data_IF_482971888404
#
_entry.id   IF_482971888404
#
_cell.length_a   1.000
_cell.length_b   1.000
_cell.length_c   1.000
_cell.angle_alpha   90.00
_cell.angle_beta   90.00
_cell.angle_gamma   90.00
#
_symmetry.space_group_name_H-M   'P 1'
#
loop_
_entity.id
_entity.type
_entity.pdbx_description
1 polymer ?
#
# COMPACT_ATOMS: atom_id res chain seq x y z
N UNK A 1 -2.27 19.29 13.49
CA UNK A 1 -2.76 19.63 12.43
C UNK A 1 -3.97 18.70 12.19
N UNK A 2 -4.83 19.18 12.14
CA UNK A 2 -5.91 18.09 11.31
C UNK A 2 -6.10 18.47 10.35
N UNK A 3 -6.18 17.32 9.39
CA UNK A 3 -6.43 17.83 7.99
C UNK A 3 -8.14 17.97 7.47
N UNK A 4 -8.06 18.70 6.52
CA UNK A 4 -9.66 18.85 6.56
C UNK A 4 -9.52 17.91 5.26
N UNK A 5 -10.66 17.44 4.55
CA UNK A 5 -11.07 16.54 3.40
C UNK A 5 -10.25 15.42 3.19
N UNK A 6 -9.02 14.98 3.82
CA UNK A 6 -8.02 14.32 2.70
C UNK A 6 -8.69 13.31 1.92
N UNK A 7 -7.58 12.98 0.40
CA UNK A 7 -7.74 12.24 -0.03
C UNK A 7 -6.87 10.87 0.73
N UNK A 8 -7.53 9.94 0.60
CA UNK A 8 -7.00 8.63 1.23
C UNK A 8 -6.55 7.57 0.25
N UNK A 9 -5.70 6.85 0.29
CA UNK A 9 -5.21 5.59 -0.45
C UNK A 9 -4.20 4.94 -0.14
N UNK A 10 -5.02 3.58 -0.09
CA UNK A 10 -4.44 2.56 0.59
C UNK A 10 -3.70 1.92 -0.66
N UNK A 11 -2.42 1.36 -0.57
CA UNK A 11 -1.32 0.47 -1.26
C UNK A 11 -1.54 -0.79 -0.56
N UNK A 12 -1.71 -1.50 -1.90
CA UNK A 12 -1.36 -3.55 -1.08
C UNK A 12 -0.43 -3.46 -1.75
N UNK A 13 0.40 -4.92 -1.55
CA UNK A 13 1.05 -5.59 -2.32
C UNK A 13 1.12 -7.34 -2.08
N UNK A 14 1.82 -8.23 -3.28
CA UNK A 14 1.27 -9.57 -2.61
C UNK A 14 2.45 -9.76 -1.71
N UNK A 15 1.97 -10.62 -0.83
CA UNK A 15 2.74 -11.56 0.29
C UNK A 15 4.31 -11.68 -0.05
N UNK A 16 4.10 -12.59 -1.38
CA UNK A 16 5.44 -13.11 -2.06
C UNK A 16 6.53 -11.75 -2.60
N UNK A 17 5.88 -10.65 -3.18
CA UNK A 17 6.78 -9.51 -3.11
C UNK A 17 7.12 -9.12 -1.84
N UNK A 18 6.21 -8.99 -0.76
CA UNK A 18 6.81 -7.99 -0.03
C UNK A 18 7.52 -8.57 0.86
N UNK A 19 7.50 -10.20 1.21
CA UNK A 19 9.04 -10.89 1.89
C UNK A 19 10.16 -11.01 1.12
N UNK A 20 10.06 -10.80 -0.75
CA UNK A 20 11.03 -10.84 -0.89
C UNK A 20 11.85 -9.75 -1.40
N UNK A 21 11.09 -8.85 -1.00
CA UNK A 21 11.55 -7.40 -0.67
C UNK A 21 12.09 -6.74 0.52
N UNK A 22 11.90 -7.48 1.76
CA UNK A 22 12.25 -7.50 3.13
C UNK A 22 13.12 -8.26 3.71
N UNK A 23 13.45 -9.43 2.76
CA UNK A 23 14.58 -10.44 2.71
C UNK A 23 15.24 -9.63 1.88
N UNK A 24 15.17 -9.03 0.86
CA UNK A 24 17.05 -7.82 0.64
C UNK A 24 16.88 -6.86 1.18
N UNK A 25 16.13 -6.64 2.03
CA UNK A 25 16.78 -5.59 2.69
C UNK A 25 17.30 -5.85 3.88
N UNK A 26 16.91 -7.41 4.49
CA UNK A 26 17.71 -7.53 5.76
C UNK A 26 19.03 -8.16 5.00
N UNK A 27 19.46 -8.45 4.16
CA UNK A 27 20.75 -8.83 3.56
C UNK A 27 21.46 -7.67 3.05
N UNK A 28 21.01 -7.06 2.84
CA UNK A 28 21.70 -5.38 2.83
C UNK A 28 22.52 -4.83 4.19
N UNK A 29 21.32 -5.33 5.12
CA UNK A 29 21.87 -4.63 6.30
C UNK A 29 22.63 -5.71 7.38
N UNK A 30 23.42 -7.03 6.30
CA UNK A 30 24.29 -7.89 6.98
C UNK A 30 23.14 -8.76 8.21
N UNK A 31 22.29 -8.44 8.36
CA UNK A 31 21.36 -9.19 9.15
C UNK A 31 21.19 -10.66 8.98
N UNK A 32 20.84 -11.54 9.93
CA UNK A 32 20.01 -13.04 9.55
C UNK A 32 18.42 -12.81 8.60
N UNK A 33 18.71 -13.82 7.93
CA UNK A 33 17.62 -13.58 7.09
C UNK A 33 16.08 -14.19 7.32
N UNK A 34 16.09 -14.66 8.41
CA UNK A 34 15.29 -15.53 8.97
C UNK A 34 15.15 -15.14 10.27
N UNK A 35 13.69 -14.04 10.18
CA UNK A 35 13.13 -13.56 11.07
C UNK A 35 11.65 -13.26 10.78
N UNK A 36 10.72 -13.20 11.93
CA UNK A 36 9.12 -12.40 11.97
C UNK A 36 8.98 -11.36 10.78
N UNK A 37 10.23 -10.63 10.50
CA UNK A 37 10.13 -9.68 9.67
C UNK A 37 9.43 -10.39 8.16
N UNK A 38 9.87 -11.66 7.66
CA UNK A 38 9.55 -12.09 6.59
C UNK A 38 9.21 -13.19 6.90
N UNK A 39 8.51 -14.08 7.75
CA UNK A 39 7.31 -15.03 7.66
C UNK A 39 6.04 -15.13 7.34
N UNK A 40 5.77 -15.67 6.71
CA UNK A 40 4.77 -15.82 5.19
C UNK A 40 3.50 -15.36 6.34
N UNK A 41 3.33 -16.18 7.41
CA UNK A 41 1.89 -16.18 8.59
C UNK A 41 1.81 -15.21 8.24
N UNK A 42 2.94 -14.72 9.02
CA UNK A 42 2.62 -12.61 9.74
C UNK A 42 2.34 -11.78 8.75
N UNK A 43 3.37 -11.96 7.35
CA UNK A 43 2.92 -11.17 6.29
C UNK A 43 1.71 -10.84 5.90
N UNK A 44 0.83 -12.17 5.93
CA UNK A 44 -0.15 -12.79 5.37
C UNK A 44 -1.38 -11.79 6.18
N UNK A 45 -1.01 -12.42 7.62
CA UNK A 45 -2.05 -11.61 8.32
C UNK A 45 -1.76 -9.99 8.25
N UNK A 46 -0.94 -9.59 8.32
CA UNK A 46 -0.33 -7.69 8.05
C UNK A 46 -1.17 -7.42 6.99
N UNK A 47 -0.88 -8.02 5.67
CA UNK A 47 -1.95 -7.50 4.67
C UNK A 47 -3.47 -7.51 4.84
N UNK A 48 -3.37 -8.43 5.68
CA UNK A 48 -5.28 -8.86 5.77
C UNK A 48 -5.92 -8.00 6.46
N UNK A 49 -4.98 -7.54 7.38
CA UNK A 49 -5.44 -6.31 8.57
C UNK A 49 -5.70 -5.18 7.75
N UNK A 50 -4.47 -4.53 7.01
CA UNK A 50 -4.19 -3.65 6.40
C UNK A 50 -5.83 -3.71 5.04
N UNK A 51 -5.99 -4.21 4.49
CA UNK A 51 -6.83 -4.45 3.45
C UNK A 51 -8.34 -4.52 4.37
N UNK A 52 -8.37 -5.27 5.38
CA UNK A 52 -9.81 -4.78 6.34
C UNK A 52 -9.74 -3.23 6.46
N UNK A 53 -8.38 -2.48 7.51
CA UNK A 53 -8.79 -1.00 7.56
C UNK A 53 -9.18 0.16 5.90
N UNK A 54 -9.02 -0.51 5.04
CA UNK A 54 -8.83 0.18 3.75
C UNK A 54 -10.63 -0.24 3.49
N UNK A 55 -10.73 -0.93 3.59
CA UNK A 55 -12.47 -1.83 3.21
C UNK A 55 -13.86 -1.13 4.16
N UNK A 56 -13.08 -1.18 5.65
CA UNK A 56 -13.88 -0.42 6.53
C UNK A 56 -14.15 1.19 6.16
N UNK A 57 -13.37 1.47 5.85
CA UNK A 57 -13.48 3.03 5.76
C UNK A 57 -13.56 4.01 4.15
N UNK A 58 -13.68 2.32 3.29
CA UNK A 58 -14.39 3.01 1.88
C UNK A 58 -12.79 3.54 0.87
N UNK A 59 -11.74 3.15 1.31
CA UNK A 59 -10.73 4.25 0.98
C UNK A 59 -10.23 3.44 -0.63
N UNK A 60 -9.80 4.29 -1.59
CA UNK A 60 -9.42 3.40 -2.73
C UNK A 60 -7.85 3.14 -2.56
N UNK A 61 -7.73 1.22 -3.25
CA UNK A 61 -7.02 0.73 -3.22
C UNK A 61 -6.34 0.52 -4.35
N UNK A 62 -5.26 0.95 -3.97
CA UNK A 62 -4.21 0.83 -5.21
C UNK A 62 -3.22 -0.88 -4.81
N UNK A 63 -3.64 -2.13 -5.74
CA UNK A 63 -2.15 -2.81 -5.89
C UNK A 63 -0.63 -2.54 -6.83
N UNK A 64 0.23 -2.76 -5.99
CA UNK A 64 1.53 -2.05 -6.35
C UNK A 64 2.24 -3.61 -7.12
N UNK A 65 1.81 -4.54 -6.62
CA UNK A 65 2.63 -5.73 -6.40
C UNK A 65 3.63 -5.87 -8.07
N UNK A 66 3.10 -5.34 -9.19
CA UNK A 66 3.61 -4.99 -10.98
C UNK A 66 3.56 -3.93 -11.00
N UNK A 67 3.50 -2.95 -10.42
CA UNK A 67 3.28 -1.42 -11.15
C UNK A 67 4.74 -0.88 -10.51
N UNK A 68 4.93 0.46 -11.91
CA UNK A 68 6.59 0.80 -11.17
C UNK A 68 5.91 1.81 -10.06
N UNK A 69 6.63 2.46 -9.69
CA UNK A 69 6.43 4.17 -9.34
C UNK A 69 5.71 4.86 -9.45
N UNK A 70 6.27 5.32 -10.73
CA UNK A 70 5.58 6.39 -11.91
C UNK A 70 4.26 6.12 -11.39
N UNK A 71 3.81 4.27 -12.33
CA UNK A 71 2.89 3.90 -12.43
C UNK A 71 1.37 4.05 -11.40
N UNK A 72 2.34 3.71 -10.12
CA UNK A 72 1.13 4.23 -9.47
C UNK A 72 0.90 5.16 -8.80
N UNK A 73 2.22 6.33 -9.13
CA UNK A 73 1.96 7.84 -8.65
C UNK A 73 0.94 8.47 -9.82
N UNK A 74 1.00 8.02 -11.04
CA UNK A 74 -0.36 8.14 -12.14
C UNK A 74 -1.86 7.72 -11.58
N UNK A 75 -1.70 6.42 -11.07
CA UNK A 75 -2.86 6.25 -10.18
C UNK A 75 -3.65 7.02 -9.27
N UNK A 76 -2.55 7.43 -8.31
CA UNK A 76 -3.07 8.29 -6.93
C UNK A 76 -3.57 9.85 -7.82
N UNK A 77 -2.76 10.05 -8.79
CA UNK A 77 -3.27 11.52 -9.20
C UNK A 77 -4.48 11.22 -9.55
N UNK A 78 -4.80 10.46 -10.92
CA UNK A 78 -5.92 10.27 -11.32
C UNK A 78 -7.20 10.16 -10.28
N UNK A 79 -7.16 9.35 -9.04
CA UNK A 79 -7.90 9.80 -8.05
C UNK A 79 -8.21 10.60 -7.03
N UNK A 80 -6.86 11.70 -7.44
CA UNK A 80 -7.27 13.15 -6.90
C UNK A 80 -7.74 13.61 -8.00
N UNK A 81 -7.56 14.07 -8.87
CA UNK A 81 -8.16 14.54 -10.06
C UNK A 81 -9.78 14.38 -10.27
N UNK A 82 -10.32 13.27 -10.44
CA UNK A 82 -11.25 12.76 -10.40
C UNK A 82 -12.20 13.43 -9.26
N UNK A 83 -11.89 12.93 -8.28
CA UNK A 83 -12.03 14.01 -6.83
C UNK A 83 -12.80 14.95 -6.74
N UNK A 84 -12.00 16.05 -7.48
CA UNK A 84 -11.50 16.83 -7.31
C UNK A 84 -12.32 17.69 -8.72
N UNK A 85 -12.96 17.06 -9.37
CA UNK A 85 -13.68 17.39 -10.46
C UNK A 85 -15.29 17.18 -10.08
N UNK A 86 -15.41 15.69 -9.01
CA UNK A 86 -16.72 15.74 -8.72
C UNK A 86 -17.28 16.52 -7.56
N UNK A 87 -16.15 17.55 -6.97
CA UNK A 87 -16.59 18.45 -6.18
C UNK A 87 -16.78 19.66 -6.67
N UNK A 88 -16.26 19.99 -8.24
CA UNK A 88 -16.97 20.99 -9.11
C UNK A 88 -18.03 21.16 -9.63
N UNK A 89 -18.20 19.95 -9.56
CA UNK A 89 -19.88 19.32 -10.46
C UNK A 89 -20.86 20.03 -9.27
N UNK A 90 -20.37 19.48 -7.98
CA UNK A 90 -21.39 19.75 -6.96
C UNK A 90 -21.99 20.96 -6.53
#
# INVERSE_FOLDING_TARGET
YTLVHPTIVGLTTSPERLIQIRRNRLLSLNQSPETRYVDQETVVAELAFARRIFSDQGWAVIDVTRRSIEETAAAIINLVNERASKEEQK
#
